data_IF_619875741895
#
_entry.id   IF_619875741895
#
_cell.length_a   1.000
_cell.length_b   1.000
_cell.length_c   1.000
_cell.angle_alpha   90.00
_cell.angle_beta   90.00
_cell.angle_gamma   90.00
#
_symmetry.space_group_name_H-M   'P 1'
#
loop_
_entity.id
_entity.type
_entity.pdbx_description
1 polymer ?
#
# COMPACT_ATOMS: atom_id res chain seq x y z
N UNK A 1 -17.68 12.09 13.19
CA UNK A 1 -17.46 11.51 14.44
C UNK A 1 -16.01 11.32 14.53
N UNK A 2 -15.41 11.32 14.70
CA UNK A 2 -13.61 10.59 14.87
C UNK A 2 -14.06 9.11 14.93
N UNK A 3 -13.83 8.06 14.23
CA UNK A 3 -13.40 7.02 14.68
C UNK A 3 -12.79 6.77 15.55
N UNK A 4 -13.00 5.81 16.59
CA UNK A 4 -11.91 5.99 17.69
C UNK A 4 -10.80 5.00 17.37
N UNK A 5 -9.79 5.01 17.17
CA UNK A 5 -8.77 4.16 16.85
C UNK A 5 -8.49 2.97 17.48
N UNK A 6 -9.09 1.87 17.36
CA UNK A 6 -9.36 0.50 17.48
C UNK A 6 -8.47 -0.70 16.99
N UNK A 7 -8.14 -1.65 17.54
CA UNK A 7 -7.45 -2.89 16.37
C UNK A 7 -8.49 -3.50 15.83
N UNK A 8 -7.63 -4.32 14.87
CA UNK A 8 -8.75 -5.08 14.25
C UNK A 8 -9.33 -6.21 15.12
N UNK A 9 -10.80 -6.03 15.21
CA UNK A 9 -12.14 -6.72 15.73
C UNK A 9 -12.23 -7.84 15.01
N UNK A 10 -13.01 -8.83 16.30
CA UNK A 10 -13.82 -9.83 15.47
C UNK A 10 -13.12 -10.82 14.85
N UNK A 11 -11.58 -10.88 14.98
CA UNK A 11 -10.60 -12.03 13.80
C UNK A 11 -11.44 -13.29 14.23
N UNK A 12 -11.79 -14.18 13.06
CA UNK A 12 -11.89 -15.24 13.16
C UNK A 12 -11.11 -16.56 13.38
N UNK A 13 -11.59 -17.28 14.88
CA UNK A 13 -10.55 -18.20 15.59
C UNK A 13 -9.64 -19.02 14.83
N UNK A 14 -10.22 -19.48 13.61
CA UNK A 14 -9.53 -20.46 12.19
C UNK A 14 -8.50 -19.44 12.01
N UNK A 15 -8.04 -18.56 11.84
CA UNK A 15 -6.72 -17.75 11.31
C UNK A 15 -6.02 -17.95 12.37
N UNK A 16 -6.26 -18.15 13.39
CA UNK A 16 -5.23 -18.21 14.67
C UNK A 16 -4.36 -19.59 14.44
N UNK A 17 -4.50 -20.51 13.88
CA UNK A 17 -3.80 -21.45 13.36
C UNK A 17 -3.17 -21.82 12.43
N UNK A 18 -3.28 -20.69 11.67
CA UNK A 18 -2.19 -19.87 10.63
C UNK A 18 -0.90 -19.92 10.51
N UNK A 19 0.32 -20.59 10.64
CA UNK A 19 1.69 -20.51 10.67
C UNK A 19 2.02 -18.77 10.40
N UNK A 20 2.51 -18.75 11.96
CA UNK A 20 3.02 -17.13 11.95
C UNK A 20 2.04 -16.14 12.19
N UNK A 21 0.36 -16.36 12.14
CA UNK A 21 -0.46 -15.39 11.99
C UNK A 21 -0.17 -14.65 13.70
N UNK A 22 -0.48 -15.66 14.69
CA UNK A 22 -0.51 -15.52 15.80
C UNK A 22 1.26 -14.41 16.91
N UNK A 23 2.20 -14.89 16.20
CA UNK A 23 3.22 -14.18 16.21
C UNK A 23 4.23 -14.07 15.08
N UNK A 24 5.27 -13.26 15.00
CA UNK A 24 6.42 -12.70 13.90
C UNK A 24 7.01 -14.03 13.48
N UNK A 25 7.66 -14.51 12.70
CA UNK A 25 8.35 -15.23 12.00
C UNK A 25 9.95 -15.12 12.99
N UNK A 26 10.27 -16.62 13.30
CA UNK A 26 11.68 -16.10 13.90
C UNK A 26 13.04 -15.70 12.27
N UNK A 27 13.75 -15.22 12.49
CA UNK A 27 14.59 -14.47 11.62
C UNK A 27 14.36 -13.29 10.62
N UNK A 28 15.24 -12.84 9.65
CA UNK A 28 15.34 -11.99 8.50
C UNK A 28 14.35 -12.10 7.84
N UNK A 29 13.64 -11.20 7.29
CA UNK A 29 12.26 -11.86 5.95
C UNK A 29 12.49 -10.47 5.12
N UNK A 30 12.22 -10.63 3.97
CA UNK A 30 12.39 -9.28 2.84
C UNK A 30 10.87 -9.30 3.00
N UNK A 31 10.45 -8.08 2.20
CA UNK A 31 8.59 -7.65 2.08
C UNK A 31 8.63 -8.20 0.03
N UNK A 32 7.82 -8.85 -0.29
CA UNK A 32 7.78 -9.15 -1.44
C UNK A 32 6.88 -8.11 -2.30
N UNK A 33 7.27 -6.98 -2.28
CA UNK A 33 6.38 -6.10 -3.13
C UNK A 33 6.46 -5.99 -4.67
N UNK A 34 7.64 -6.03 -4.81
CA UNK A 34 7.47 -6.57 -6.69
C UNK A 34 7.06 -7.38 -7.03
N UNK A 35 6.57 -8.30 -6.25
CA UNK A 35 6.00 -9.88 -6.72
C UNK A 35 4.39 -9.81 -6.92
N UNK A 36 4.26 -8.59 -5.40
CA UNK A 36 2.73 -8.33 -5.48
C UNK A 36 2.23 -7.18 -5.98
N UNK A 37 3.27 -6.20 -5.81
CA UNK A 37 2.54 -4.56 -6.88
C UNK A 37 3.10 -4.14 -8.09
N UNK A 38 3.70 -5.29 -9.30
CA UNK A 38 4.59 -4.73 -9.96
C UNK A 38 5.69 -4.10 -9.60
N UNK A 39 6.85 -3.99 -10.94
CA UNK A 39 8.13 -3.06 -11.05
C UNK A 39 7.94 -1.95 -11.03
N UNK A 40 7.10 -1.15 -11.39
CA UNK A 40 6.58 0.03 -11.43
C UNK A 40 6.19 0.93 -10.29
N UNK A 41 5.20 0.09 -9.60
CA UNK A 41 4.82 0.70 -7.58
C UNK A 41 6.25 0.62 -7.21
N UNK A 42 6.73 -0.93 -6.97
CA UNK A 42 8.32 -0.81 -6.40
C UNK A 42 9.38 0.00 -6.65
N UNK A 43 9.50 0.23 -8.09
CA UNK A 43 10.28 1.68 -7.77
C UNK A 43 9.99 2.76 -7.56
N UNK A 44 8.67 3.33 -7.52
CA UNK A 44 8.15 4.33 -7.42
C UNK A 44 8.21 4.57 -5.67
N UNK A 45 8.00 3.56 -4.86
CA UNK A 45 7.73 3.84 -3.49
C UNK A 45 9.74 3.41 -3.28
N UNK A 46 10.59 2.95 -3.70
CA UNK A 46 12.14 2.73 -3.53
C UNK A 46 12.08 4.69 -4.04
N UNK A 47 12.02 4.92 -4.57
CA UNK A 47 12.10 6.75 -4.96
C UNK A 47 12.08 7.56 -3.89
N UNK A 48 10.70 7.01 -2.68
CA UNK A 48 10.44 7.98 -2.02
C UNK A 48 11.42 7.87 -0.42
N UNK A 49 12.58 7.95 -0.59
CA UNK A 49 13.49 8.59 0.34
C UNK A 49 14.38 9.55 0.41
N UNK A 50 14.19 9.85 1.81
CA UNK A 50 15.48 11.13 1.68
C UNK A 50 14.58 12.62 1.60
N UNK A 51 15.07 13.84 1.16
CA UNK A 51 14.07 14.55 1.02
C UNK A 51 13.45 14.88 -0.36
N UNK A 52 11.93 15.06 -0.18
CA UNK A 52 11.01 14.73 -1.53
C UNK A 52 10.51 16.22 -1.62
N UNK A 53 9.68 16.70 -2.92
CA UNK A 53 10.51 15.94 -3.60
C UNK A 53 12.05 16.56 -4.16
N UNK A 54 12.37 15.27 -4.92
CA UNK A 54 13.69 16.31 -5.79
C UNK A 54 13.72 17.11 -6.58
N UNK A 55 14.23 18.25 -6.47
CA UNK A 55 14.53 19.56 -7.27
C UNK A 55 15.85 19.48 -8.12
N UNK A 56 15.48 19.91 -9.20
CA UNK A 56 16.43 19.91 -10.43
C UNK A 56 17.95 20.80 -9.89
N UNK A 57 17.36 21.82 -8.95
CA UNK A 57 18.47 22.97 -8.09
C UNK A 57 18.98 22.22 -7.46
N UNK A 58 18.50 20.99 -6.56
CA UNK A 58 19.06 20.52 -5.68
C UNK A 58 20.50 19.68 -6.04
N UNK A 59 19.90 19.09 -7.16
CA UNK A 59 20.75 17.70 -7.92
C UNK A 59 21.93 18.35 -8.64
N UNK A 60 21.45 19.83 -9.15
CA UNK A 60 23.26 20.71 -9.70
C UNK A 60 23.96 21.34 -8.06
N UNK A 61 22.91 21.45 -7.47
CA UNK A 61 24.16 21.64 -6.18
C UNK A 61 24.89 21.06 -5.97
N UNK A 62 24.09 19.63 -5.93
CA UNK A 62 25.02 18.26 -5.17
C UNK A 62 25.78 17.55 -6.66
N UNK A 63 25.94 18.17 -7.49
CA UNK A 63 26.87 17.15 -8.51
C UNK A 63 26.14 16.45 -9.08
N UNK A 64 24.98 16.59 -8.65
CA UNK A 64 24.35 14.72 -9.25
C UNK A 64 23.66 13.57 -8.75
N UNK A 65 24.01 13.49 -6.77
CA UNK A 65 23.97 12.98 -6.15
C UNK A 65 23.05 13.51 -5.20
N UNK A 66 22.63 12.62 -5.17
CA UNK A 66 21.05 12.05 -3.95
C UNK A 66 21.39 10.83 -3.22
N UNK A 67 21.32 11.55 -1.66
CA UNK A 67 21.53 10.67 -0.68
C UNK A 67 20.32 10.90 0.14
N UNK A 68 20.09 9.71 1.03
CA UNK A 68 19.47 9.68 1.85
C UNK A 68 19.51 10.81 3.37
N UNK A 69 20.72 11.04 3.57
CA UNK A 69 20.75 12.05 3.89
C UNK A 69 21.07 13.42 3.25
N UNK A 70 20.80 14.90 3.40
CA UNK A 70 21.20 15.82 3.30
C UNK A 70 22.12 16.28 3.36
N UNK A 71 22.92 16.38 1.91
CA UNK A 71 24.60 17.38 1.69
C UNK A 71 24.02 18.64 2.80
N UNK A 72 25.33 19.24 3.19
CA UNK A 72 25.52 20.71 3.73
C UNK A 72 25.00 21.42 2.78
N UNK A 73 25.18 21.48 1.63
CA UNK A 73 24.91 22.68 0.22
C UNK A 73 23.28 22.63 -0.06
N UNK A 74 22.48 20.98 0.28
CA UNK A 74 21.03 20.88 0.15
C UNK A 74 20.50 21.43 1.49
N UNK A 75 21.60 21.08 2.68
CA UNK A 75 20.98 22.17 3.85
C UNK A 75 20.92 23.44 4.42
N UNK A 76 21.93 24.11 3.47
CA UNK A 76 21.72 25.63 3.41
C UNK A 76 21.25 26.13 1.98
N UNK A 77 20.81 25.29 0.54
CA UNK A 77 19.18 25.65 0.35
C UNK A 77 18.29 25.45 1.05
N UNK A 78 17.69 24.57 1.52
CA UNK A 78 16.66 24.55 2.54
C UNK A 78 16.46 25.64 3.47
N UNK A 79 17.64 25.27 4.11
CA UNK A 79 17.70 26.88 4.77
C UNK A 79 17.38 28.42 4.62
N UNK A 80 18.01 28.73 3.45
CA UNK A 80 17.93 29.57 2.82
C UNK A 80 16.69 29.97 2.22
N UNK A 81 15.59 29.31 1.64
CA UNK A 81 14.44 29.24 1.38
C UNK A 81 13.38 29.21 2.58
N UNK A 82 13.64 29.05 3.58
CA UNK A 82 13.24 28.70 4.77
C UNK A 82 11.86 27.20 5.01
N UNK A 83 12.35 26.48 4.27
CA UNK A 83 11.76 25.27 4.20
C UNK A 83 11.52 24.63 5.68
N UNK A 84 10.07 23.89 6.00
CA UNK A 84 10.06 22.63 6.48
C UNK A 84 9.48 21.94 6.05
N UNK A 85 9.53 20.19 6.82
CA UNK A 85 9.53 19.27 6.52
C UNK A 85 8.97 18.34 7.28
N UNK A 86 7.96 17.60 6.85
CA UNK A 86 7.12 16.46 7.02
C UNK A 86 7.71 15.08 7.33
N UNK A 87 8.18 14.31 8.34
CA UNK A 87 8.72 13.31 8.31
C UNK A 87 7.55 12.20 7.48
N UNK A 88 7.77 11.15 6.40
CA UNK A 88 6.49 10.25 6.02
C UNK A 88 6.82 9.09 5.96
N UNK A 89 6.52 7.78 6.49
CA UNK A 89 6.99 6.53 6.25
C UNK A 89 6.18 6.03 5.20
N UNK A 90 6.73 5.20 4.86
CA UNK A 90 5.98 4.10 3.95
C UNK A 90 5.44 2.76 4.39
N UNK A 91 4.39 2.51 4.96
CA UNK A 91 4.03 1.53 5.56
C UNK A 91 3.52 0.41 5.00
N UNK A 92 3.99 -0.61 5.35
CA UNK A 92 3.54 -1.68 4.79
C UNK A 92 2.75 -2.96 5.87
N UNK A 93 2.09 -3.66 5.65
CA UNK A 93 1.53 -4.88 6.55
C UNK A 93 1.48 -6.05 5.55
N UNK A 94 1.72 -6.88 6.58
CA UNK A 94 1.87 -8.58 5.80
C UNK A 94 0.30 -9.43 6.37
N UNK A 95 0.05 -10.31 5.46
CA UNK A 95 -0.86 -10.90 5.77
C UNK A 95 -0.61 -12.08 5.66
N UNK A 96 1.08 -13.01 5.82
CA UNK A 96 1.22 -14.03 5.22
C UNK A 96 2.97 -14.40 5.62
N UNK A 97 3.55 -14.89 6.09
CA UNK A 97 5.33 -15.37 5.43
C UNK A 97 5.00 -16.17 4.82
N UNK A 98 6.13 -16.43 3.54
CA UNK A 98 6.35 -17.66 3.02
C UNK A 98 7.79 -17.71 2.88
N UNK A 99 8.60 -19.03 3.11
CA UNK A 99 9.83 -19.45 2.31
C UNK A 99 10.02 -19.89 1.25
N UNK A 100 10.67 -19.33 0.16
CA UNK A 100 11.23 -19.36 -1.14
C UNK A 100 12.86 -19.31 -1.22
N UNK A 101 12.85 -20.62 -1.70
CA UNK A 101 14.52 -21.06 -2.22
C UNK A 101 15.60 -20.75 -0.83
N UNK A 102 14.79 -21.01 0.44
CA UNK A 102 15.68 -20.47 2.02
C UNK A 102 15.49 -19.22 2.44
N UNK A 103 14.87 -18.32 1.65
CA UNK A 103 14.35 -17.01 2.39
C UNK A 103 12.88 -16.66 2.44
N UNK A 104 12.76 -15.99 3.52
CA UNK A 104 11.76 -15.70 4.15
C UNK A 104 11.02 -14.38 3.22
N UNK A 105 10.15 -14.71 3.45
CA UNK A 105 9.29 -13.34 2.15
C UNK A 105 7.78 -12.89 3.29
N UNK A 106 7.36 -11.66 3.24
CA UNK A 106 6.53 -10.77 3.65
C UNK A 106 5.54 -10.60 2.50
N UNK A 107 4.09 -10.96 3.01
CA UNK A 107 3.50 -10.98 1.89
C UNK A 107 2.51 -9.55 1.98
N UNK A 108 2.71 -8.93 1.39
CA UNK A 108 1.68 -7.71 1.47
C UNK A 108 0.47 -7.55 1.38
N UNK A 109 -0.66 -7.01 2.47
CA UNK A 109 -1.48 -6.80 1.88
C UNK A 109 -2.44 -5.15 1.85
N UNK A 110 -1.68 -4.45 2.48
CA UNK A 110 -1.42 -2.87 2.71
C UNK A 110 -0.59 -2.02 2.51
N UNK A 111 -0.49 -1.01 2.19
CA UNK A 111 0.20 -0.33 1.90
C UNK A 111 0.11 1.46 2.18
N UNK A 112 0.97 1.83 2.51
CA UNK A 112 0.20 3.72 2.96
C UNK A 112 1.14 4.32 3.21
N UNK A 113 0.83 5.73 3.53
CA UNK A 113 1.61 6.75 3.56
C UNK A 113 1.55 7.07 4.92
N UNK A 114 2.69 7.11 5.98
CA UNK A 114 2.27 7.71 7.12
C UNK A 114 2.85 9.23 7.32
N UNK A 115 1.82 9.87 8.03
CA UNK A 115 2.78 11.31 8.69
C UNK A 115 3.07 11.14 10.17
N UNK A 116 4.85 11.09 10.57
CA UNK A 116 5.04 11.40 11.64
C UNK A 116 4.20 12.01 12.67
N UNK A 117 4.03 12.00 14.22
CA UNK A 117 2.89 12.58 14.31
C UNK A 117 3.50 12.79 15.93
N UNK A 118 2.94 14.40 16.35
CA UNK A 118 3.01 14.74 17.99
C UNK A 118 1.60 15.08 18.50
N UNK A 119 1.47 14.50 19.40
CA UNK A 119 0.31 14.88 20.05
C UNK A 119 -1.09 15.03 19.27
N UNK A 120 -0.73 13.72 18.65
CA UNK A 120 -2.40 13.66 17.60
C UNK A 120 -1.96 15.00 16.22
N UNK A 121 -1.59 15.64 15.74
CA UNK A 121 -0.86 16.09 14.63
C UNK A 121 -0.19 15.75 13.86
N UNK A 122 0.26 15.83 12.14
CA UNK A 122 1.20 15.58 11.52
C UNK A 122 2.32 16.85 12.01
N UNK A 123 3.42 16.04 12.31
CA UNK A 123 4.79 16.89 12.52
C UNK A 123 5.36 17.29 11.70
N UNK A 124 5.76 18.89 11.89
CA UNK A 124 6.52 19.84 11.37
C UNK A 124 7.96 20.17 11.85
N UNK A 125 9.00 19.73 11.07
CA UNK A 125 10.01 20.14 11.49
C UNK A 125 10.77 20.99 10.75
N UNK A 126 11.70 22.26 11.10
CA UNK A 126 12.49 22.93 10.30
C UNK A 126 13.65 22.56 9.90
N UNK A 127 14.59 22.92 9.14
CA UNK A 127 15.84 22.75 8.51
C UNK A 127 16.72 22.08 9.80
N UNK A 128 17.03 22.61 10.85
CA UNK A 128 17.88 22.71 11.72
C UNK A 128 17.78 20.89 12.17
N UNK A 129 16.92 20.53 12.34
CA UNK A 129 16.35 18.91 12.40
C UNK A 129 16.74 18.00 12.18
N UNK A 130 16.23 18.16 10.46
CA UNK A 130 16.68 17.36 9.33
C UNK A 130 18.35 16.94 8.91
N UNK A 131 18.94 18.38 9.76
CA UNK A 131 20.40 18.50 9.61
C UNK A 131 20.69 17.18 10.74
N UNK A 132 20.16 17.55 11.48
CA UNK A 132 20.93 16.63 12.59
C UNK A 132 20.44 14.83 12.76
N UNK A 133 19.25 14.76 12.00
CA UNK A 133 18.81 13.43 12.13
C UNK A 133 19.92 12.25 11.06
N UNK A 134 19.71 11.45 11.26
CA UNK A 134 20.36 9.93 10.50
C UNK A 134 19.53 9.58 10.04
N UNK A 135 18.90 9.78 8.84
CA UNK A 135 17.89 8.91 8.07
C UNK A 135 18.10 7.55 7.96
N UNK A 136 19.24 7.26 7.48
CA UNK A 136 19.69 6.48 6.59
C UNK A 136 20.17 5.37 8.09
N UNK A 137 20.24 5.59 9.67
CA UNK A 137 20.41 4.53 10.70
C UNK A 137 19.35 4.74 11.12
N UNK A 138 18.25 5.41 10.83
CA UNK A 138 16.67 4.69 11.48
C UNK A 138 16.22 3.93 10.56
N UNK A 139 16.20 3.96 9.17
CA UNK A 139 16.21 2.99 8.40
C UNK A 139 16.70 1.24 8.31
N UNK A 140 18.18 1.56 8.74
CA UNK A 140 18.78 0.54 9.37
C UNK A 140 17.91 -0.58 10.54
N UNK A 141 17.68 0.77 10.89
CA UNK A 141 16.69 0.15 12.73
C UNK A 141 15.92 -0.31 12.40
N UNK A 142 15.18 -1.09 10.97
CA UNK A 142 14.14 -1.56 10.64
C UNK A 142 12.66 -0.73 11.37
N UNK A 143 12.29 0.13 11.05
CA UNK A 143 11.01 0.93 11.74
C UNK A 143 10.20 0.16 11.63
N UNK A 144 8.90 0.18 12.94
CA UNK A 144 7.59 -0.40 12.33
C UNK A 144 6.79 -0.10 13.46
N UNK A 145 5.47 0.04 13.49
CA UNK A 145 4.26 0.18 14.14
C UNK A 145 3.83 -0.90 14.51
N UNK A 146 3.60 -1.34 16.39
CA UNK A 146 3.12 -1.98 16.50
C UNK A 146 2.18 -1.84 16.88
N UNK A 147 0.77 -2.82 16.32
CA UNK A 147 -0.59 -2.79 16.80
C UNK A 147 -1.31 -2.16 15.72
N UNK A 148 -0.44 -1.64 14.61
CA UNK A 148 -0.82 -1.19 13.49
C UNK A 148 -2.13 -1.65 12.78
N UNK A 149 -3.41 -0.87 12.73
CA UNK A 149 -4.70 -1.25 12.27
C UNK A 149 -4.70 -0.03 10.42
N UNK A 150 -4.21 -0.90 9.62
CA UNK A 150 -4.23 0.45 8.40
C UNK A 150 -6.45 0.63 8.33
N UNK A 151 -6.86 0.23 8.82
CA UNK A 151 -8.38 0.21 8.72
C UNK A 151 -9.39 1.48 9.47
N UNK A 152 -8.15 1.91 10.63
CA UNK A 152 -8.81 2.77 11.54
C UNK A 152 -7.69 3.45 12.33
N UNK A 153 -6.47 4.03 11.34
CA UNK A 153 -5.55 4.31 11.99
C UNK A 153 -5.21 4.19 13.56
N UNK A 154 -5.07 3.45 14.18
CA UNK A 154 -4.88 2.72 15.41
C UNK A 154 -3.36 2.14 15.61
N UNK A 155 -2.30 2.66 16.53
CA UNK A 155 -0.74 1.84 16.23
C UNK A 155 -1.15 2.17 18.21
N UNK A 156 -0.15 0.81 18.04
CA UNK A 156 0.20 1.55 19.71
C UNK A 156 1.51 1.97 20.14
N UNK A 157 2.28 1.39 19.71
CA UNK A 157 3.78 1.73 19.42
C UNK A 157 4.83 1.94 17.82
N UNK A 158 5.70 3.09 17.99
CA UNK A 158 6.47 3.63 16.78
C UNK A 158 8.05 2.67 17.67
N UNK A 159 8.69 1.83 16.93
CA UNK A 159 9.81 1.30 17.51
C UNK A 159 11.02 1.91 16.33
N UNK A 160 12.49 1.67 16.66
CA UNK A 160 13.68 1.70 15.72
C UNK A 160 14.74 0.84 16.76
N UNK A 161 14.60 0.16 15.71
CA UNK A 161 16.09 -0.88 16.33
C UNK A 161 16.41 -2.23 16.18
N UNK A 162 17.16 -2.88 15.97
CA UNK A 162 17.11 -4.58 16.07
C UNK A 162 16.62 -5.39 17.14
N UNK A 163 15.82 -5.76 17.30
CA UNK A 163 15.18 -6.83 18.80
C UNK A 163 14.33 -6.19 19.49
N UNK A 164 13.51 -5.09 18.82
CA UNK A 164 12.46 -4.64 19.62
C UNK A 164 11.29 -5.98 19.59
N UNK A 165 11.07 -6.06 21.40
CA UNK A 165 10.47 -7.04 21.99
C UNK A 165 9.12 -7.11 20.87
N UNK A 166 8.51 -7.79 19.67
CA UNK A 166 7.62 -7.97 19.24
C UNK A 166 6.48 -8.91 20.48
N UNK A 167 5.49 -7.71 20.93
CA UNK A 167 4.41 -8.95 21.73
C UNK A 167 4.19 -10.27 20.99
N UNK A 168 4.84 -11.21 21.57
CA UNK A 168 4.09 -12.71 21.67
C UNK A 168 2.56 -13.29 21.07
N UNK A 169 1.82 -12.35 21.56
CA UNK A 169 0.48 -12.36 21.51
C UNK A 169 -0.28 -11.67 20.82
N UNK A 170 0.84 -10.66 19.52
CA UNK A 170 -0.15 -9.65 18.70
C UNK A 170 0.07 -10.75 17.43
N UNK A 171 -1.10 -10.23 16.66
CA UNK A 171 -1.22 -10.90 15.16
C UNK A 171 -0.41 -10.18 14.26
N UNK A 172 0.63 -10.71 13.74
CA UNK A 172 1.63 -10.10 12.53
C UNK A 172 0.87 -8.72 11.87
N UNK A 173 -0.31 -9.42 11.28
CA UNK A 173 -0.97 -8.38 10.22
C UNK A 173 -1.46 -7.04 10.99
N UNK A 174 -1.09 -6.56 12.06
CA UNK A 174 -1.13 -5.45 12.78
C UNK A 174 0.36 -4.83 13.24
N UNK A 175 1.30 -5.45 12.21
CA UNK A 175 2.53 -4.72 12.20
C UNK A 175 2.96 -3.96 10.89
N UNK A 176 3.05 -2.83 11.22
CA UNK A 176 3.24 -1.65 10.09
C UNK A 176 4.95 -1.60 9.70
N UNK A 177 5.48 -2.61 9.07
CA UNK A 177 6.74 -2.28 8.69
C UNK A 177 6.95 -1.21 7.94
N UNK A 178 7.95 -0.16 8.27
CA UNK A 178 8.51 1.23 7.53
C UNK A 178 9.15 0.50 6.32
N UNK A 179 8.55 0.64 5.17
CA UNK A 179 9.57 0.09 4.01
C UNK A 179 10.71 1.18 4.12
N UNK A 180 9.97 2.42 4.15
CA UNK A 180 11.27 3.72 3.29
C UNK A 180 10.46 5.21 4.18
N UNK A 181 11.22 5.90 4.14
CA UNK A 181 10.99 6.76 5.12
C UNK A 181 11.65 8.27 4.07
N UNK A 182 10.59 9.48 3.65
CA UNK A 182 11.02 10.71 3.52
C UNK A 182 11.06 12.08 3.98
N UNK A 183 11.27 12.63 4.08
CA UNK A 183 11.01 14.50 4.50
C UNK A 183 10.27 14.94 3.39
N UNK A 184 9.03 15.06 3.51
CA UNK A 184 8.33 15.97 2.67
C UNK A 184 7.92 18.05 2.91
N UNK A 185 9.34 18.56 1.73
CA UNK A 185 9.09 19.57 2.24
C UNK A 185 7.91 20.68 1.67
N UNK A 186 7.73 21.68 2.75
CA UNK A 186 6.61 22.20 2.52
C UNK A 186 6.95 23.46 1.62
N UNK A 187 7.82 23.60 0.90
CA UNK A 187 8.27 24.62 -0.32
C UNK A 187 8.35 23.59 -1.45
N UNK A 188 8.55 23.78 -2.46
CA UNK A 188 9.15 23.22 -3.63
C UNK A 188 8.49 23.77 -5.13
N UNK A 189 9.34 23.75 -6.14
CA UNK A 189 8.63 24.10 -7.62
C UNK A 189 8.08 22.67 -8.31
N UNK A 190 7.06 22.78 -8.58
CA UNK A 190 6.86 21.45 -9.18
C UNK A 190 7.24 21.68 -10.41
N UNK A 191 8.06 22.66 -11.33
CA UNK A 191 8.01 22.42 -12.37
C UNK A 191 9.66 22.38 -12.38
N UNK A 192 10.53 22.29 -11.42
CA UNK A 192 11.43 21.93 -11.21
C UNK A 192 11.74 20.68 -10.21
N UNK A 193 10.43 19.85 -9.73
CA UNK A 193 10.60 18.39 -9.48
C UNK A 193 11.15 17.78 -10.45
N UNK A 194 11.97 16.65 -10.27
CA UNK A 194 12.54 15.59 -11.41
C UNK A 194 11.45 14.37 -11.71
N UNK A 195 11.43 13.62 -12.38
CA UNK A 195 10.36 12.51 -12.38
C UNK A 195 11.74 11.09 -12.26
N UNK A 196 10.97 9.88 -10.86
CA UNK A 196 12.30 8.86 -11.14
C UNK A 196 12.48 8.25 -12.53
N UNK A 197 14.12 8.19 -12.43
CA UNK A 197 14.37 7.42 -13.56
C UNK A 197 14.01 5.69 -13.77
N UNK A 198 13.88 5.01 -13.05
CA UNK A 198 13.03 4.04 -13.38
C UNK A 198 12.39 4.10 -13.45
N UNK A 199 10.79 4.38 -12.82
CA UNK A 199 9.43 4.60 -13.39
C UNK A 199 9.19 5.35 -14.68
N UNK A 200 10.20 6.40 -15.17
CA UNK A 200 9.87 7.59 -16.21
C UNK A 200 10.61 6.04 -17.74
N UNK A 201 11.32 5.28 -17.44
CA UNK A 201 11.86 4.25 -18.29
C UNK A 201 10.48 3.23 -18.70
N UNK A 202 10.05 3.00 -17.47
CA UNK A 202 8.86 1.75 -17.82
C UNK A 202 7.44 2.59 -18.21
N UNK A 203 7.48 3.88 -18.55
CA UNK A 203 6.88 4.98 -18.99
C UNK A 203 6.79 5.13 -20.98
N UNK A 204 8.17 4.50 -20.79
CA UNK A 204 8.57 4.75 -22.84
C UNK A 204 8.19 6.38 -22.76
N UNK A 205 8.33 7.02 -24.00
CA UNK A 205 8.49 8.31 -24.31
C UNK A 205 6.73 8.98 -24.46
N UNK A 206 6.32 8.04 -23.46
CA UNK A 206 4.74 8.91 -23.78
C UNK A 206 4.52 10.15 -22.69
N UNK A 207 4.75 11.57 -23.58
CA UNK A 207 4.49 12.68 -22.21
C UNK A 207 3.41 12.92 -21.76
N UNK A 208 2.20 12.24 -22.30
CA UNK A 208 0.77 11.99 -21.49
C UNK A 208 0.59 11.45 -20.96
N UNK A 209 1.29 10.11 -20.45
CA UNK A 209 1.47 9.21 -18.81
C UNK A 209 2.13 9.29 -18.47
N UNK A 210 3.52 10.57 -18.89
CA UNK A 210 4.33 11.07 -17.87
C UNK A 210 3.31 11.95 -16.66
N UNK A 211 2.65 13.18 -17.37
CA UNK A 211 1.36 14.03 -16.64
C UNK A 211 0.43 13.32 -15.50
N UNK A 212 0.04 12.36 -16.73
CA UNK A 212 -0.69 11.46 -15.24
C UNK A 212 0.12 11.21 -14.16
N UNK A 213 0.95 10.46 -14.58
CA UNK A 213 2.02 9.76 -13.23
C UNK A 213 2.28 11.42 -12.57
N UNK A 214 3.04 12.22 -13.10
CA UNK A 214 3.41 13.30 -12.38
C UNK A 214 2.48 14.00 -11.02
N UNK A 215 1.13 13.80 -11.91
CA UNK A 215 0.07 14.45 -11.35
C UNK A 215 -0.71 13.64 -9.84
N UNK A 216 -0.22 12.06 -9.65
CA UNK A 216 -0.59 11.22 -9.07
C UNK A 216 0.55 11.12 -7.70
N UNK A 217 1.75 11.44 -8.17
CA UNK A 217 2.86 12.05 -7.33
C UNK A 217 2.67 13.25 -6.35
N UNK A 218 2.29 14.66 -6.97
CA UNK A 218 1.62 15.89 -6.36
C UNK A 218 0.92 15.52 -5.45
N UNK A 219 -0.27 14.30 -5.93
CA UNK A 219 -1.64 14.53 -5.06
C UNK A 219 -1.34 13.51 -4.18
N UNK A 220 -0.99 12.61 -4.03
CA UNK A 220 -1.00 11.50 -2.97
C UNK A 220 0.60 11.39 -2.34
N UNK A 221 1.89 11.51 -2.76
CA UNK A 221 3.06 11.75 -1.94
C UNK A 221 3.87 12.88 -1.62
N UNK A 222 3.71 14.10 -2.54
CA UNK A 222 3.88 15.44 -2.75
C UNK A 222 2.80 16.21 -1.71
N UNK A 223 1.53 15.87 -1.16
CA UNK A 223 0.66 16.65 -0.74
C UNK A 223 0.88 16.59 1.13
N UNK A 224 1.19 17.86 1.52
CA UNK A 224 1.45 17.63 2.96
C UNK A 224 0.09 17.17 3.65
N UNK A 225 0.65 16.69 4.80
CA UNK A 225 -0.07 16.07 5.86
C UNK A 225 -1.50 17.09 6.52
N UNK A 226 -2.69 17.13 6.64
CA UNK A 226 -3.32 17.87 7.47
C UNK A 226 -3.71 17.54 8.85
N UNK A 227 -3.57 16.28 8.81
CA UNK A 227 -4.20 15.28 9.60
C UNK A 227 -3.16 14.17 9.68
N UNK A 228 -3.50 12.83 10.77
CA UNK A 228 -2.78 11.78 11.02
C UNK A 228 -3.25 10.67 10.18
N UNK A 229 -4.08 10.77 9.66
CA UNK A 229 -4.85 9.57 8.38
C UNK A 229 -3.95 8.81 7.59
N UNK A 230 -3.66 7.90 7.87
CA UNK A 230 -2.84 7.01 6.57
C UNK A 230 -3.45 7.19 5.38
N UNK A 231 -2.67 7.53 3.78
CA UNK A 231 -3.22 7.62 2.64
C UNK A 231 -2.79 6.06 2.34
N UNK A 232 -4.19 5.63 1.82
CA UNK A 232 -4.39 4.16 1.22
C UNK A 232 -2.95 3.98 -0.33
N UNK A 233 -2.56 3.72 -0.56
CA UNK A 233 -1.31 3.57 -1.85
C UNK A 233 -2.18 2.43 -2.37
N UNK A 234 -2.38 0.79 -2.26
CA UNK A 234 -2.38 -0.19 -2.55
C UNK A 234 -2.73 -1.12 -1.04
N UNK A 235 -4.01 -1.95 -1.47
CA UNK A 235 -3.90 -3.28 -0.56
C UNK A 235 -5.87 -3.30 -0.32
N UNK A 236 -6.05 -4.21 0.56
CA UNK A 236 -7.39 -4.45 0.97
C UNK A 236 -8.04 -2.86 1.53
N UNK A 237 -9.28 -3.13 1.84
CA UNK A 237 -10.09 -2.08 2.28
C UNK A 237 -10.83 -2.32 3.71
N UNK A 238 -11.10 -3.91 3.79
CA UNK A 238 -11.65 -3.90 4.92
C UNK A 238 -11.12 -5.39 6.01
N UNK A 239 -11.21 -5.21 7.47
CA UNK A 239 -10.81 -6.68 7.82
C UNK A 239 -11.27 -7.86 7.37
N UNK A 240 -12.67 -7.81 6.84
CA UNK A 240 -12.92 -9.19 6.45
C UNK A 240 -12.64 -9.65 5.03
N UNK A 241 -11.73 -9.09 4.10
CA UNK A 241 -10.80 -9.09 3.02
C UNK A 241 -9.84 -9.58 3.63
N UNK A 242 -9.19 -8.77 3.98
CA UNK A 242 -7.93 -9.38 5.03
C UNK A 242 -7.60 -11.06 5.48
N UNK A 243 -9.41 -11.31 5.85
CA UNK A 243 -9.58 -12.35 6.82
C UNK A 243 -9.58 -13.43 5.65
N UNK A 244 -10.47 -13.29 4.44
CA UNK A 244 -10.51 -14.18 3.32
C UNK A 244 -9.27 -14.45 2.75
N UNK A 245 -8.52 -13.38 2.29
CA UNK A 245 -6.88 -13.61 2.27
C UNK A 245 -6.05 -14.62 2.62
N UNK A 246 -6.20 -13.97 3.56
CA UNK A 246 -4.81 -14.79 4.91
C UNK A 246 -5.32 -16.85 4.80
N UNK A 247 -6.87 -16.68 4.77
CA UNK A 247 -7.58 -17.86 4.54
C UNK A 247 -6.81 -18.43 3.23
N UNK A 248 -7.14 -17.60 2.08
CA UNK A 248 -7.10 -18.26 0.74
C UNK A 248 -5.78 -18.64 0.51
N UNK A 249 -4.52 -17.86 1.25
CA UNK A 249 -3.49 -18.39 1.14
C UNK A 249 -2.75 -19.81 1.66
N UNK A 250 -3.57 -20.06 2.98
CA UNK A 250 -3.59 -21.29 3.14
C UNK A 250 -3.56 -22.40 2.14
N UNK A 251 -4.46 -22.56 0.98
CA UNK A 251 -4.62 -22.88 0.18
C UNK A 251 -3.85 -22.92 -0.99
N UNK A 252 -2.81 -22.40 -1.19
CA UNK A 252 -1.96 -21.89 -2.11
C UNK A 252 -2.33 -20.92 -2.77
N UNK A 253 -4.02 -20.13 -2.70
CA UNK A 253 -4.20 -19.16 -3.53
C UNK A 253 -3.27 -18.15 -3.27
N UNK A 254 -2.80 -16.95 -4.85
CA UNK A 254 -2.44 -15.92 -5.02
C UNK A 254 -3.12 -15.28 -5.66
N UNK A 255 -4.64 -14.14 -5.06
CA UNK A 255 -5.36 -13.61 -6.21
C UNK A 255 -4.04 -12.62 -6.32
N UNK A 256 -4.81 -11.37 -7.42
CA UNK A 256 -4.46 -10.34 -7.56
C UNK A 256 -5.32 -9.14 -6.45
N UNK A 257 -4.65 -8.21 -5.53
CA UNK A 257 -5.30 -7.49 -4.50
C UNK A 257 -6.18 -6.24 -5.39
N UNK A 258 -6.99 -5.61 -5.16
CA UNK A 258 -8.06 -4.76 -5.77
C UNK A 258 -7.24 -4.30 -7.25
N UNK A 259 -8.55 -4.92 -8.12
CA UNK A 259 -8.43 -4.74 -9.56
C UNK A 259 -9.45 -4.11 -10.37
N UNK A 260 -8.74 -3.06 -10.89
CA UNK A 260 -9.80 -2.23 -11.56
C UNK A 260 -9.63 -2.89 -12.90
N UNK A 261 -10.85 -3.27 -13.57
CA UNK A 261 -12.00 -4.25 -14.91
C UNK A 261 -12.81 -2.51 -15.59
N UNK A 262 -11.89 -2.54 -16.82
CA UNK A 262 -12.98 -1.68 -17.59
C UNK A 262 -13.57 -2.55 -18.57
N UNK A 263 -14.34 -1.29 -19.16
CA UNK A 263 -15.95 -2.11 -20.52
C UNK A 263 -14.99 -2.54 -21.74
N UNK A 264 -13.73 -2.32 -21.89
CA UNK A 264 -13.07 -2.75 -23.00
C UNK A 264 -12.24 -4.07 -22.54
N UNK A 265 -12.29 -4.27 -21.45
CA UNK A 265 -11.72 -5.88 -21.16
C UNK A 265 -10.34 -5.84 -20.10
N UNK A 266 -9.96 -4.40 -20.55
CA UNK A 266 -8.37 -4.11 -19.72
C UNK A 266 -8.83 -4.29 -18.32
N UNK A 267 -7.79 -4.73 -17.78
CA UNK A 267 -7.75 -4.83 -16.12
C UNK A 267 -6.08 -4.79 -15.62
N UNK A 268 -6.14 -4.24 -14.34
CA UNK A 268 -5.00 -3.44 -13.77
C UNK A 268 -5.09 -3.38 -12.48
N UNK A 269 -4.56 -3.66 -11.59
CA UNK A 269 -4.14 -3.78 -10.14
C UNK A 269 -4.06 -2.19 -9.65
N UNK A 270 -3.13 -1.12 -10.30
CA UNK A 270 -2.82 -0.24 -9.27
C UNK A 270 -2.56 1.07 -11.28
N UNK A 271 -3.29 2.03 -10.70
CA UNK A 271 -2.67 3.23 -11.74
C UNK A 271 -1.49 2.95 -12.38
N UNK A 272 -0.39 2.79 -11.56
CA UNK A 272 1.01 2.46 -11.60
C UNK A 272 0.91 1.55 -12.98
N UNK A 273 0.45 -0.17 -13.21
CA UNK A 273 0.40 -1.03 -14.03
C UNK A 273 -0.70 -0.37 -15.16
N UNK A 274 -1.24 0.41 -14.67
CA UNK A 274 -2.29 0.79 -16.14
C UNK A 274 -1.14 2.16 -16.86
N UNK A 275 -0.76 2.60 -16.08
CA UNK A 275 0.07 3.31 -16.93
C UNK A 275 1.45 3.16 -17.83
N UNK A 276 1.74 1.82 -17.67
CA UNK A 276 2.62 0.64 -17.67
C UNK A 276 2.71 0.30 -19.03
N UNK A 277 0.91 -0.33 -18.66
CA UNK A 277 0.50 -0.90 -20.01
C UNK A 277 -0.05 0.16 -20.88
N UNK A 278 0.57 1.11 -20.71
CA UNK A 278 0.26 2.48 -21.66
C UNK A 278 -0.97 3.23 -21.62
N UNK A 279 -1.97 2.63 -20.52
CA UNK A 279 -3.04 3.13 -20.43
C UNK A 279 -3.66 4.60 -19.32
N UNK A 280 -4.21 5.54 -20.01
CA UNK A 280 -3.75 6.85 -19.35
C UNK A 280 -5.08 7.05 -18.54
N UNK A 281 -5.27 7.88 -17.37
CA UNK A 281 -6.01 7.95 -16.08
C UNK A 281 -7.73 8.17 -16.85
N UNK A 282 -7.57 8.90 -17.30
CA UNK A 282 -8.78 9.01 -18.40
C UNK A 282 -9.62 7.92 -18.27
N UNK A 283 -9.49 6.58 -18.55
CA UNK A 283 -10.13 5.43 -19.13
C UNK A 283 -10.47 4.70 -17.65
N UNK A 284 -10.08 5.64 -16.61
CA UNK A 284 -11.22 4.82 -15.40
C UNK A 284 -12.48 5.43 -15.56
N UNK A 285 -12.88 6.40 -16.56
CA UNK A 285 -14.54 6.54 -16.63
C UNK A 285 -15.15 5.79 -17.53
N UNK A 286 -14.22 4.50 -17.94
CA UNK A 286 -14.86 3.35 -17.96
C UNK A 286 -14.83 2.10 -17.22
N UNK A 287 -14.20 2.31 -16.19
CA UNK A 287 -14.69 1.14 -14.97
C UNK A 287 -16.06 0.48 -14.96
N UNK A 288 -16.08 -0.85 -15.50
CA UNK A 288 -16.77 -1.39 -14.74
C UNK A 288 -17.19 -1.87 -13.54
N UNK A 289 -16.02 -2.26 -12.54
CA UNK A 289 -15.88 -2.07 -11.31
C UNK A 289 -14.38 -2.39 -10.66
N UNK A 290 -14.28 -1.85 -9.52
CA UNK A 290 -13.05 -2.87 -8.74
C UNK A 290 -13.18 -3.41 -7.88
N UNK A 291 -12.95 -5.05 -8.39
CA UNK A 291 -12.80 -6.05 -7.17
C UNK A 291 -12.01 -6.37 -6.47
N UNK A 292 -12.32 -7.10 -4.86
CA UNK A 292 -11.91 -7.51 -4.20
C UNK A 292 -10.57 -7.90 -4.31
N UNK A 293 -10.43 -8.99 -5.16
CA UNK A 293 -9.53 -10.43 -5.35
C UNK A 293 -9.94 -11.01 -6.87
N UNK A 294 -8.72 -10.51 -7.49
CA UNK A 294 -9.12 -11.37 -8.78
C UNK A 294 -7.95 -11.92 -9.09
N UNK A 295 -8.13 -13.33 -9.96
CA UNK A 295 -7.64 -14.60 -10.26
C UNK A 295 -7.54 -14.55 -12.11
N UNK A 296 -6.37 -13.65 -12.58
CA UNK A 296 -6.03 -13.58 -14.19
C UNK A 296 -6.13 -14.76 -14.95
N UNK A 297 -5.86 -15.83 -14.62
CA UNK A 297 -5.84 -16.99 -15.38
C UNK A 297 -7.08 -17.93 -15.53
N UNK A 298 -7.55 -17.81 -14.33
CA UNK A 298 -9.12 -18.32 -14.40
C UNK A 298 -10.21 -17.29 -15.04
N UNK A 299 -9.87 -16.22 -14.98
CA UNK A 299 -10.74 -14.69 -15.11
C UNK A 299 -12.17 -14.87 -14.07
N UNK A 300 -11.52 -15.29 -12.70
CA UNK A 300 -12.21 -15.15 -11.29
C UNK A 300 -12.22 -13.85 -11.26
N UNK A 301 -13.25 -12.98 -10.75
CA UNK A 301 -13.38 -12.01 -9.93
C UNK A 301 -14.29 -12.13 -8.59
N UNK A 302 -13.90 -11.76 -7.39
CA UNK A 302 -14.46 -12.01 -6.24
C UNK A 302 -14.25 -10.39 -5.18
N UNK A 303 -15.41 -10.76 -5.12
CA UNK A 303 -16.09 -9.66 -4.66
C UNK A 303 -16.56 -9.76 -2.88
N UNK A 304 -16.17 -8.91 -1.67
CA UNK A 304 -16.51 -9.49 -0.26
C UNK A 304 -17.56 -8.65 0.16
N UNK A 305 -18.71 -9.06 0.63
CA UNK A 305 -19.78 -8.46 0.25
C UNK A 305 -19.78 -8.17 1.88
N UNK A 306 -20.01 -6.94 2.52
CA UNK A 306 -20.42 -6.69 3.80
C UNK A 306 -22.17 -7.10 3.58
N UNK A 307 -22.54 -7.44 5.01
CA UNK A 307 -24.38 -7.09 4.84
C UNK A 307 -24.86 -5.86 5.04
N UNK A 308 -24.28 -5.24 5.23
CA UNK A 308 -24.93 -3.78 5.51
C UNK A 308 -25.20 -2.89 4.35
N UNK A 309 -24.58 -3.32 3.17
CA UNK A 309 -24.60 -2.96 2.08
C UNK A 309 -25.18 -3.49 0.69
N UNK A 310 -26.14 -4.50 0.65
CA UNK A 310 -26.08 -5.77 -0.23
C UNK A 310 -27.65 -5.89 0.23
N UNK A 311 -28.43 -5.67 0.59
CA UNK A 311 -29.74 -5.74 0.92
C UNK A 311 -31.23 -5.29 0.22
N UNK A 312 -30.65 -4.25 -0.22
CA UNK A 312 -31.53 -3.28 -0.65
C UNK A 312 -32.25 -3.33 -2.68
N UNK A 313 -32.99 -3.41 -2.71
CA UNK A 313 -33.32 -3.57 -4.36
C UNK A 313 -32.48 -2.87 -5.35
N UNK A 314 -31.81 -1.71 -4.90
CA UNK A 314 -31.08 -0.97 -5.85
C UNK A 314 -29.68 -1.48 -5.80
N UNK A 315 -29.25 -1.73 -4.46
CA UNK A 315 -27.66 -2.80 -4.62
C UNK A 315 -27.67 -3.84 -5.29
N UNK A 316 -28.95 -4.71 -5.18
CA UNK A 316 -28.99 -6.02 -5.87
C UNK A 316 -29.09 -5.80 -7.43
N UNK A 317 -29.80 -4.60 -7.92
CA UNK A 317 -29.88 -4.00 -9.37
C UNK A 317 -28.52 -3.82 -10.08
N UNK A 318 -27.53 -2.76 -9.13
CA UNK A 318 -26.47 -2.29 -9.67
C UNK A 318 -25.25 -3.78 -9.37
N UNK A 319 -25.36 -4.58 -8.43
CA UNK A 319 -24.62 -5.94 -8.28
C UNK A 319 -24.42 -6.80 -9.39
N UNK A 320 -26.21 -6.62 -9.67
CA UNK A 320 -26.33 -7.60 -11.39
C UNK A 320 -25.82 -7.07 -12.42
N UNK A 321 -25.70 -5.68 -12.32
CA UNK A 321 -25.76 -5.06 -13.87
C UNK A 321 -23.88 -4.91 -13.86
N UNK A 322 -23.02 -5.19 -12.67
CA UNK A 322 -21.93 -5.40 -12.88
C UNK A 322 -21.74 -6.67 -12.92
N UNK A 323 -22.54 -7.46 -12.79
CA UNK A 323 -22.12 -9.18 -13.01
C UNK A 323 -22.46 -9.36 -14.69
N UNK A 324 -23.56 -9.03 -15.04
CA UNK A 324 -23.67 -9.03 -16.34
C UNK A 324 -22.52 -8.41 -17.06
N UNK A 325 -21.82 -7.12 -16.38
CA UNK A 325 -20.76 -6.32 -17.61
C UNK A 325 -19.86 -7.18 -17.81
N UNK A 326 -19.66 -7.89 -16.74
CA UNK A 326 -18.41 -9.04 -16.18
C UNK A 326 -18.42 -9.85 -17.35
N UNK A 327 -19.54 -10.61 -16.85
CA UNK A 327 -19.73 -11.91 -17.67
C UNK A 327 -19.44 -11.28 -19.89
N UNK A 328 -20.00 -10.35 -19.99
CA UNK A 328 -19.78 -10.01 -21.32
C UNK A 328 -18.51 -9.84 -21.89
N UNK A 329 -17.57 -9.37 -20.53
CA UNK A 329 -15.99 -10.06 -21.30
C UNK A 329 -15.51 -11.28 -20.83
N UNK A 330 -16.35 -12.04 -20.45
CA UNK A 330 -16.07 -13.73 -19.94
C UNK A 330 -15.22 -13.56 -18.74
N UNK A 331 -15.84 -13.15 -17.57
CA UNK A 331 -15.22 -12.73 -16.21
C UNK A 331 -16.34 -13.06 -15.97
N UNK A 332 -15.74 -14.32 -14.94
CA UNK A 332 -16.93 -14.77 -13.42
C UNK A 332 -16.76 -13.93 -12.39
N UNK A 333 -18.16 -13.79 -12.21
CA UNK A 333 -17.91 -12.59 -10.97
C UNK A 333 -18.47 -13.81 -9.85
N UNK A 334 -17.82 -14.09 -8.44
CA UNK A 334 -18.35 -14.75 -7.46
C UNK A 334 -18.11 -13.35 -6.11
N UNK A 335 -19.37 -14.02 -5.50
CA UNK A 335 -19.72 -13.08 -4.42
C UNK A 335 -19.87 -14.00 -2.72
N UNK A 336 -18.75 -13.57 -1.63
CA UNK A 336 -18.79 -13.67 -0.89
C UNK A 336 -18.74 -13.36 0.56
N UNK A 337 -19.90 -13.39 1.51
CA UNK A 337 -21.15 -12.90 2.41
C UNK A 337 -19.84 -12.49 3.36
N UNK A 338 -19.41 -10.93 4.16
CA UNK A 338 -18.57 -10.82 5.46
C UNK A 338 -19.78 -12.04 6.56
N UNK A 339 -20.70 -11.94 6.78
CA UNK A 339 -20.88 -13.60 8.18
C UNK A 339 -20.20 -14.78 7.65
N UNK A 340 -20.48 -15.04 6.39
CA UNK A 340 -19.39 -16.40 5.79
C UNK A 340 -18.45 -16.36 6.20
N UNK A 341 -17.46 -15.78 5.86
CA UNK A 341 -16.01 -15.01 6.22
C UNK A 341 -15.71 -15.47 7.79
N UNK A 342 -16.99 -14.41 8.39
CA UNK A 342 -16.68 -13.84 9.88
C UNK A 342 -17.24 -15.17 10.89
N UNK A 343 -17.55 -16.09 10.10
CA UNK A 343 -18.00 -17.73 10.36
C UNK A 343 -16.88 -18.55 10.34
N UNK A 344 -16.92 -18.85 9.13
CA UNK A 344 -15.24 -19.33 8.56
C UNK A 344 -15.13 -19.16 7.61
N UNK A 345 -13.66 -18.07 7.89
CA UNK A 345 -12.75 -17.81 5.96
C UNK A 345 -12.05 -19.04 5.73
N UNK A 346 -11.99 -20.25 6.44
CA UNK A 346 -11.36 -21.16 5.87
C UNK A 346 -12.14 -21.97 4.58
N UNK A 347 -13.50 -22.09 5.21
CA UNK A 347 -14.66 -22.89 4.29
C UNK A 347 -15.08 -21.77 3.06
N UNK A 348 -14.92 -20.30 3.45
CA UNK A 348 -14.95 -19.70 2.04
C UNK A 348 -13.77 -19.71 1.41
N UNK A 349 -12.57 -19.74 1.88
CA UNK A 349 -11.30 -19.78 1.30
C UNK A 349 -11.24 -21.27 -0.14
N UNK A 350 -11.92 -22.34 0.85
CA UNK A 350 -12.07 -23.95 0.38
C UNK A 350 -13.41 -23.70 -0.84
N UNK A 351 -14.03 -22.87 -0.41
CA UNK A 351 -15.28 -22.50 -1.91
C UNK A 351 -14.52 -21.73 -3.09
N UNK A 352 -13.61 -20.81 -2.64
CA UNK A 352 -12.93 -20.20 -3.96
C UNK A 352 -11.88 -21.39 -4.38
N UNK A 353 -11.12 -22.36 -2.93
CA UNK A 353 -10.01 -23.22 -4.74
C UNK A 353 -10.98 -24.15 -5.48
N UNK A 354 -12.24 -24.77 -5.05
CA UNK A 354 -13.11 -25.69 -5.57
C UNK A 354 -13.05 -24.93 -6.82
N UNK A 355 -13.37 -23.32 -6.90
CA UNK A 355 -14.11 -22.57 -8.37
C UNK A 355 -12.65 -22.24 -8.88
N UNK A 356 -11.61 -22.13 -8.81
CA UNK A 356 -10.37 -22.00 -9.09
C UNK A 356 -9.86 -23.40 -10.08
N UNK A 357 -9.99 -24.74 -9.06
CA UNK A 357 -9.22 -25.68 -9.86
C UNK A 357 -10.26 -26.48 -10.77
N UNK A 358 -11.67 -26.14 -10.72
CA UNK A 358 -12.23 -26.73 -11.73
C UNK A 358 -12.76 -25.67 -12.67
#
# INVERSE_FOLDING_TARGET
>A
MAQEAADIENRPKELFKLPNYGYLPYGSFQIDLNGALGDFLGHDLFDLDGNQPIEGSILKLTGGLINVNSSDEAIEFYRGRGDDFQMINVVVCCYAFEERDGQLFGLPYHLSLRPAQKRGLPSSVGVDWIDKIHLERILDGNPDYMGFNPFSNAFGLYCVGEGMPVNKQMCSDVIGFVYNTYFLASKYDKSDVLDPGLCTSLLGESKALLSDYRKFRFSRYFKPFDNIEPVKIWGCDSPIELFLLQAMHSFGLKPTIQTHILTDGTIFPTLQTMWEGGVRTKALSKTITEVDFYFAEQRVAIFVDSVAHHSSEEAIAKDKTIDDKLEAIRIRSIRISGPDIMNSPIACAQRVFDIIEN
#
